data_IF_771097968135
#
_entry.id   IF_771097968135
#
_cell.length_a   1.000
_cell.length_b   1.000
_cell.length_c   1.000
_cell.angle_alpha   90.00
_cell.angle_beta   90.00
_cell.angle_gamma   90.00
#
_symmetry.space_group_name_H-M   'P 1'
#
loop_
_entity.id
_entity.type
_entity.pdbx_description
1 polymer ?
#
# COMPACT_ATOMS: atom_id res chain seq x y z
N UNK A 1 42.15 -40.77 -16.87
CA UNK A 1 41.04 -40.92 -16.07
C UNK A 1 40.81 -39.80 -15.21
N UNK A 2 40.23 -38.75 -16.49
CA UNK A 2 39.85 -37.31 -16.20
C UNK A 2 38.58 -36.94 -15.29
N UNK A 3 38.53 -36.59 -13.94
CA UNK A 3 37.17 -36.36 -13.69
C UNK A 3 37.38 -34.80 -13.01
N UNK A 4 36.65 -33.39 -13.85
CA UNK A 4 36.62 -32.66 -13.14
C UNK A 4 35.66 -32.24 -12.05
N UNK A 5 35.58 -31.93 -10.85
CA UNK A 5 34.70 -31.60 -10.19
C UNK A 5 34.43 -30.19 -10.52
N UNK A 6 33.09 -29.68 -11.04
CA UNK A 6 32.27 -28.50 -11.30
C UNK A 6 32.45 -27.54 -9.72
N UNK A 7 32.81 -25.94 -10.11
CA UNK A 7 32.35 -25.60 -9.26
C UNK A 7 30.91 -24.51 -9.83
N UNK A 8 29.28 -24.65 -9.43
CA UNK A 8 28.69 -24.27 -9.70
C UNK A 8 28.79 -23.02 -9.15
N UNK A 9 28.98 -21.63 -10.25
CA UNK A 9 28.37 -20.13 -9.70
C UNK A 9 26.97 -20.20 -9.33
N UNK A 10 26.76 -19.79 -8.41
CA UNK A 10 25.27 -19.43 -7.61
C UNK A 10 25.04 -18.40 -8.15
N UNK A 11 24.04 -18.05 -9.26
CA UNK A 11 23.71 -17.06 -10.45
C UNK A 11 22.58 -16.61 -9.02
N UNK A 12 22.64 -15.00 -8.38
CA UNK A 12 21.58 -14.55 -7.96
C UNK A 12 20.38 -14.00 -8.66
N UNK A 13 19.56 -14.77 -8.92
CA UNK A 13 17.79 -14.59 -9.93
C UNK A 13 17.44 -13.07 -9.13
N UNK A 14 17.01 -12.36 -9.66
CA UNK A 14 16.47 -11.37 -8.86
C UNK A 14 14.60 -11.73 -8.82
N UNK A 15 14.29 -11.34 -7.26
CA UNK A 15 12.92 -11.31 -6.81
C UNK A 15 12.09 -10.95 -7.96
N UNK A 16 11.42 -11.96 -8.67
CA UNK A 16 10.06 -11.53 -9.07
C UNK A 16 8.92 -10.78 -8.19
N UNK A 17 8.50 -9.40 -8.06
CA UNK A 17 7.64 -8.87 -6.88
C UNK A 17 6.37 -9.97 -7.49
N UNK A 18 5.92 -10.73 -5.94
CA UNK A 18 4.34 -11.64 -5.75
C UNK A 18 3.25 -10.79 -6.72
N UNK A 19 3.02 -11.83 -7.25
CA UNK A 19 1.79 -12.01 -8.38
C UNK A 19 0.42 -11.63 -7.45
N UNK A 20 0.21 -10.57 -7.41
CA UNK A 20 -1.17 -9.76 -6.57
C UNK A 20 -2.16 -11.11 -6.91
N UNK A 21 -3.03 -12.20 -6.16
CA UNK A 21 -4.24 -12.89 -6.87
C UNK A 21 -5.36 -11.85 -7.08
N UNK A 22 -6.10 -12.66 -7.71
CA UNK A 22 -7.22 -12.01 -8.14
C UNK A 22 -7.92 -11.64 -6.78
N UNK A 23 -8.81 -10.47 -6.77
CA UNK A 23 -9.97 -10.47 -5.94
C UNK A 23 -11.44 -10.79 -6.31
N UNK A 24 -12.22 -11.58 -5.29
CA UNK A 24 -13.28 -11.87 -5.26
C UNK A 24 -14.13 -11.54 -6.40
N UNK A 25 -14.44 -10.20 -6.63
CA UNK A 25 -15.38 -9.49 -7.70
C UNK A 25 -14.50 -9.65 -9.26
N UNK A 26 -13.62 -9.52 -9.25
CA UNK A 26 -12.46 -10.13 -10.23
C UNK A 26 -12.52 -11.47 -10.47
N UNK A 27 -12.60 -12.41 -10.12
CA UNK A 27 -12.39 -13.56 -10.13
C UNK A 27 -14.12 -14.30 -10.95
N UNK A 28 -15.15 -13.01 -10.77
CA UNK A 28 -16.65 -13.53 -11.33
C UNK A 28 -16.54 -12.77 -12.68
N UNK A 29 -15.42 -11.95 -13.11
CA UNK A 29 -15.01 -11.64 -14.56
C UNK A 29 -14.72 -12.82 -15.68
N UNK A 30 -15.09 -12.25 -17.03
CA UNK A 30 -14.46 -13.45 -17.74
C UNK A 30 -13.27 -12.92 -18.25
N UNK A 31 -12.36 -13.60 -18.91
CA UNK A 31 -11.51 -13.62 -19.25
C UNK A 31 -10.92 -12.16 -20.19
N UNK A 32 -11.47 -11.65 -20.93
CA UNK A 32 -11.21 -10.27 -21.14
C UNK A 32 -11.21 -9.31 -20.09
N UNK A 33 -12.58 -9.05 -19.50
CA UNK A 33 -13.01 -8.18 -18.38
C UNK A 33 -11.32 -7.98 -17.18
N UNK A 34 -11.30 -9.78 -16.81
CA UNK A 34 -9.91 -9.74 -16.03
C UNK A 34 -8.61 -8.52 -16.60
N UNK A 35 -8.57 -9.14 -18.21
CA UNK A 35 -7.01 -8.70 -18.80
C UNK A 35 -7.34 -7.18 -18.99
N UNK A 36 -8.64 -6.24 -19.25
CA UNK A 36 -8.70 -4.94 -18.99
C UNK A 36 -8.80 -4.35 -18.09
N UNK A 37 -9.11 -4.87 -16.62
CA UNK A 37 -8.42 -4.68 -15.58
C UNK A 37 -6.88 -4.31 -15.26
N UNK A 38 -6.37 -5.54 -15.27
CA UNK A 38 -5.16 -5.58 -15.37
C UNK A 38 -3.87 -4.80 -15.91
N UNK A 39 -4.72 -4.41 -17.28
CA UNK A 39 -3.77 -3.60 -18.33
C UNK A 39 -4.41 -2.12 -18.09
N UNK A 40 -5.31 -1.70 -17.01
CA UNK A 40 -5.00 -0.58 -16.16
C UNK A 40 -5.00 -0.06 -14.65
N UNK A 41 -4.57 -1.51 -13.91
CA UNK A 41 -3.86 -1.81 -13.25
C UNK A 41 -2.93 -0.09 -12.46
N UNK A 42 -2.35 0.24 -12.95
CA UNK A 42 -1.46 1.22 -12.83
C UNK A 42 -2.07 2.91 -12.43
N UNK A 43 -3.48 3.13 -13.02
CA UNK A 43 -4.43 3.89 -12.49
C UNK A 43 -5.47 3.49 -11.56
N UNK A 44 -5.60 2.41 -11.18
CA UNK A 44 -6.89 1.73 -10.41
C UNK A 44 -6.62 1.82 -8.85
N UNK A 45 -7.75 2.28 -8.53
CA UNK A 45 -8.14 2.73 -6.60
C UNK A 45 -9.05 1.53 -6.40
N UNK A 46 -8.73 1.21 -5.26
CA UNK A 46 -9.53 0.46 -4.41
C UNK A 46 -10.65 1.34 -3.42
N UNK A 47 -12.08 1.20 -4.00
CA UNK A 47 -12.97 1.90 -2.43
C UNK A 47 -12.75 1.07 -1.24
N UNK A 48 -13.03 1.41 0.07
CA UNK A 48 -13.96 2.75 0.34
C UNK A 48 -12.78 4.06 0.04
N UNK A 49 -13.36 5.20 -1.14
CA UNK A 49 -12.77 6.36 -0.81
C UNK A 49 -13.45 7.55 -0.40
N UNK A 50 -12.57 8.62 0.53
CA UNK A 50 -13.15 9.42 1.19
C UNK A 50 -12.84 10.81 0.40
N UNK A 51 -12.14 11.05 -0.65
CA UNK A 51 -12.12 12.03 -1.70
C UNK A 51 -12.09 11.31 -3.20
N UNK A 52 -12.49 11.67 -4.28
CA UNK A 52 -12.46 11.44 -5.41
C UNK A 52 -11.74 12.41 -6.09
N UNK A 53 -10.84 11.60 -6.70
CA UNK A 53 -9.82 11.82 -7.62
C UNK A 53 -9.39 11.58 -8.99
N UNK A 54 -9.96 12.60 -9.90
CA UNK A 54 -9.45 12.74 -11.52
C UNK A 54 -8.66 11.84 -12.16
N UNK A 55 -7.53 11.81 -11.08
CA UNK A 55 -5.95 11.51 -10.88
C UNK A 55 -6.39 9.69 -11.28
N UNK A 56 -7.13 8.96 -11.06
CA UNK A 56 -7.61 7.44 -10.87
C UNK A 56 -8.96 7.02 -10.93
N UNK A 57 -8.86 5.49 -11.13
CA UNK A 57 -10.06 5.20 -11.73
C UNK A 57 -10.71 3.53 -11.09
N UNK A 58 -11.97 4.23 -9.92
CA UNK A 58 -12.31 3.15 -9.22
C UNK A 58 -12.49 1.74 -9.89
N UNK A 59 -11.83 0.54 -9.27
CA UNK A 59 -11.69 -0.90 -9.63
C UNK A 59 -13.73 -1.33 -9.52
N UNK A 60 -14.45 -0.87 -8.98
CA UNK A 60 -15.44 -0.92 -8.90
C UNK A 60 -16.48 -0.25 -10.26
N UNK A 61 -15.96 0.61 -10.31
CA UNK A 61 -16.80 1.71 -11.63
C UNK A 61 -16.12 0.84 -12.74
N UNK A 62 -15.19 0.60 -12.91
CA UNK A 62 -14.43 -0.45 -14.27
C UNK A 62 -15.20 -1.44 -14.71
N UNK A 63 -15.23 -2.42 -13.11
CA UNK A 63 -16.16 -3.38 -13.19
C UNK A 63 -17.00 -3.22 -14.14
N UNK A 64 -18.13 -2.13 -13.44
CA UNK A 64 -19.43 -2.12 -14.00
C UNK A 64 -19.42 -1.29 -15.42
N UNK A 65 -18.61 -0.26 -15.75
CA UNK A 65 -17.87 -0.24 -17.25
C UNK A 65 -17.99 -1.22 -18.04
N UNK A 66 -17.37 -2.58 -17.67
CA UNK A 66 -16.71 -3.87 -18.08
C UNK A 66 -17.92 -4.46 -18.46
N UNK A 67 -18.76 -4.64 -17.55
CA UNK A 67 -20.26 -5.31 -17.49
C UNK A 67 -21.20 -4.61 -18.26
N UNK A 68 -21.40 -3.55 -18.45
CA UNK A 68 -22.01 -2.92 -19.54
C UNK A 68 -21.59 -2.76 -20.82
N UNK A 69 -20.53 -2.66 -21.09
CA UNK A 69 -19.71 -3.22 -22.33
C UNK A 69 -20.08 -4.28 -23.04
N UNK A 70 -19.36 -6.00 -22.32
CA UNK A 70 -19.97 -7.01 -22.82
C UNK A 70 -21.31 -7.75 -22.61
N UNK A 71 -22.10 -6.74 -21.92
CA UNK A 71 -23.68 -6.80 -22.16
C UNK A 71 -24.29 -5.87 -22.67
N UNK A 72 -24.20 -4.46 -23.51
CA UNK A 72 -25.00 -3.77 -24.16
C UNK A 72 -24.11 -3.44 -25.40
N UNK A 73 -22.82 -3.31 -25.30
CA UNK A 73 -22.03 -2.31 -26.56
C UNK A 73 -21.49 -3.47 -27.35
N UNK A 74 -20.58 -4.75 -26.70
CA UNK A 74 -20.10 -5.33 -27.79
C UNK A 74 -19.93 -6.69 -26.78
N UNK A 75 -21.40 -7.29 -27.21
CA UNK A 75 -21.83 -8.73 -26.74
C UNK A 75 -20.48 -9.82 -27.20
N UNK A 76 -20.48 -9.95 -28.11
CA UNK A 76 -19.11 -10.89 -28.75
C UNK A 76 -17.98 -10.44 -28.75
N UNK A 77 -17.59 -9.91 -27.30
CA UNK A 77 -15.88 -9.41 -27.27
C UNK A 77 -15.15 -10.20 -26.55
N UNK A 78 -16.34 -11.57 -25.78
CA UNK A 78 -15.22 -12.51 -25.45
C UNK A 78 -14.93 -13.56 -26.34
N UNK A 79 -15.75 -14.05 -27.24
CA UNK A 79 -15.54 -14.35 -28.25
C UNK A 79 -14.39 -14.15 -29.21
N UNK A 80 -14.18 -12.80 -29.71
CA UNK A 80 -13.01 -12.30 -30.10
C UNK A 80 -11.86 -12.55 -29.33
N UNK A 81 -11.73 -12.12 -28.18
CA UNK A 81 -10.94 -12.33 -27.17
C UNK A 81 -10.42 -13.60 -27.13
N UNK A 82 -10.80 -14.31 -26.52
CA UNK A 82 -10.50 -16.04 -26.63
C UNK A 82 -10.26 -16.51 -28.29
N UNK A 83 -10.75 -15.73 -29.47
CA UNK A 83 -10.05 -16.29 -30.53
C UNK A 83 -8.86 -15.82 -30.75
N UNK A 84 -8.37 -14.93 -30.07
CA UNK A 84 -6.72 -13.52 -30.31
C UNK A 84 -6.12 -14.70 -29.03
N UNK A 85 -6.85 -15.34 -28.05
CA UNK A 85 -5.68 -15.93 -26.88
C UNK A 85 -5.44 -17.85 -27.47
N UNK A 86 -6.39 -18.19 -28.49
CA UNK A 86 -6.60 -19.31 -28.51
C UNK A 86 -5.11 -19.37 -30.22
N UNK A 87 -5.35 -18.41 -31.13
CA UNK A 87 -3.88 -17.97 -31.79
C UNK A 87 -2.74 -17.15 -31.17
N UNK A 88 -2.56 -17.93 -29.77
CA UNK A 88 -1.29 -18.14 -29.01
C UNK A 88 -1.00 -16.79 -28.60
N UNK A 89 -2.00 -15.54 -28.12
CA UNK A 89 -1.46 -14.18 -27.41
C UNK A 89 -1.35 -14.67 -26.34
N UNK A 90 -0.72 -13.82 -25.71
CA UNK A 90 -0.81 -13.64 -23.97
C UNK A 90 -2.34 -12.65 -24.28
N UNK A 91 -2.97 -13.11 -22.72
CA UNK A 91 -4.39 -12.19 -22.13
C UNK A 91 -3.97 -10.54 -22.75
N UNK A 92 -2.86 -10.40 -22.01
CA UNK A 92 -2.90 -8.98 -21.86
C UNK A 92 -2.32 -8.50 -23.82
N UNK A 93 -1.87 -9.21 -24.93
CA UNK A 93 -1.41 -8.78 -26.18
C UNK A 93 -3.13 -9.25 -26.51
N UNK A 94 -3.96 -9.79 -26.03
CA UNK A 94 -5.17 -10.49 -27.04
C UNK A 94 -5.95 -9.23 -27.14
N UNK A 95 -6.35 -8.52 -25.18
CA UNK A 95 -6.79 -7.37 -24.99
C UNK A 95 -6.17 -6.15 -25.69
N UNK A 96 -5.15 -6.03 -25.81
CA UNK A 96 -4.62 -4.75 -26.76
C UNK A 96 -5.58 -4.66 -28.29
N UNK A 97 -5.64 -5.87 -28.76
CA UNK A 97 -6.30 -6.45 -30.15
C UNK A 97 -7.17 -5.98 -30.61
N UNK A 98 -8.37 -6.55 -28.92
CA UNK A 98 -9.38 -5.73 -29.10
C UNK A 98 -10.03 -4.02 -28.79
N UNK A 99 -8.79 -3.45 -28.02
CA UNK A 99 -9.06 -2.18 -27.59
C UNK A 99 -9.78 -1.03 -29.04
N UNK A 100 -9.16 -0.91 -29.68
CA UNK A 100 -9.74 -0.10 -31.09
C UNK A 100 -11.18 -0.56 -31.18
N UNK A 101 -11.78 -1.46 -31.11
CA UNK A 101 -13.01 -1.50 -31.40
C UNK A 101 -13.80 -1.55 -30.15
N UNK A 102 -13.69 -2.06 -29.18
CA UNK A 102 -14.22 -1.38 -27.79
C UNK A 102 -13.98 0.00 -27.68
N UNK A 103 -13.25 0.65 -27.91
CA UNK A 103 -13.23 2.22 -27.93
C UNK A 103 -14.08 2.50 -29.27
N UNK A 104 -14.03 2.31 -30.03
CA UNK A 104 -14.99 2.89 -31.54
C UNK A 104 -16.36 2.80 -31.12
N UNK A 105 -16.96 1.58 -30.72
CA UNK A 105 -18.16 0.69 -30.00
C UNK A 105 -18.51 1.74 -29.19
N UNK A 106 -17.51 1.58 -28.09
CA UNK A 106 -18.50 2.42 -27.04
C UNK A 106 -18.58 3.89 -27.22
N UNK A 107 -17.85 4.69 -28.30
CA UNK A 107 -17.86 5.67 -27.99
C UNK A 107 -19.23 6.12 -28.96
N UNK A 108 -19.72 5.24 -30.21
CA UNK A 108 -20.68 5.06 -31.11
C UNK A 108 -22.02 5.12 -29.91
N UNK A 109 -21.88 4.28 -28.60
CA UNK A 109 -23.34 4.00 -28.21
C UNK A 109 -23.21 5.12 -27.45
N UNK A 110 -22.09 5.91 -26.96
CA UNK A 110 -22.44 6.96 -26.49
C UNK A 110 -22.63 8.14 -27.26
N UNK A 111 -22.35 8.67 -28.19
CA UNK A 111 -23.12 9.33 -28.98
C UNK A 111 -24.53 9.41 -29.31
N UNK A 112 -24.88 8.12 -29.36
CA UNK A 112 -26.85 7.87 -29.68
C UNK A 112 -27.21 8.48 -28.19
N UNK A 113 -26.43 8.75 -26.99
CA UNK A 113 -26.78 9.88 -25.81
C UNK A 113 -27.51 10.93 -26.45
N UNK A 114 -28.85 11.31 -27.14
CA UNK A 114 -29.04 12.41 -27.14
C UNK A 114 -30.04 13.88 -26.22
N UNK A 115 -30.73 13.05 -25.94
CA UNK A 115 -31.54 13.43 -24.75
C UNK A 115 -31.63 12.85 -23.29
N UNK A 116 -32.27 13.64 -22.72
CA UNK A 116 -32.33 12.76 -21.43
C UNK A 116 -32.62 11.28 -20.43
N UNK A 117 -33.76 11.29 -21.67
CA UNK A 117 -34.23 9.90 -21.51
C UNK A 117 -33.00 9.04 -21.34
N UNK A 118 -32.67 9.23 -22.89
CA UNK A 118 -31.30 8.54 -23.41
C UNK A 118 -30.37 8.17 -22.19
N UNK A 119 -29.90 9.46 -21.76
CA UNK A 119 -28.88 9.90 -20.46
C UNK A 119 -29.31 8.78 -19.14
N UNK A 120 -30.52 9.26 -18.66
CA UNK A 120 -31.00 8.12 -17.58
C UNK A 120 -31.00 6.63 -18.18
N UNK A 121 -31.36 6.54 -18.87
CA UNK A 121 -31.30 4.83 -19.23
C UNK A 121 -30.10 4.92 -19.57
N UNK A 122 -29.03 5.01 -19.64
CA UNK A 122 -27.84 5.05 -19.92
C UNK A 122 -27.09 5.11 -18.40
N UNK A 123 -27.16 5.99 -17.76
CA UNK A 123 -26.90 6.12 -15.79
C UNK A 123 -27.54 4.27 -15.45
N UNK A 124 -28.73 3.92 -15.46
CA UNK A 124 -29.24 2.89 -14.79
C UNK A 124 -28.61 1.67 -15.47
N UNK A 125 -28.23 1.80 -17.03
CA UNK A 125 -27.07 0.40 -17.51
C UNK A 125 -26.03 0.51 -16.87
N UNK A 126 -25.10 1.68 -16.78
CA UNK A 126 -23.91 1.77 -16.03
C UNK A 126 -24.04 1.29 -14.70
N UNK A 127 -25.74 1.28 -13.82
CA UNK A 127 -25.15 1.13 -12.44
C UNK A 127 -25.19 2.31 -11.65
N UNK A 128 -25.07 3.26 -12.45
CA UNK A 128 -25.44 4.55 -11.46
C UNK A 128 -24.67 5.81 -11.69
N UNK A 129 -25.16 7.25 -11.17
CA UNK A 129 -24.27 8.32 -12.07
C UNK A 129 -23.12 8.10 -11.78
N UNK A 130 -22.30 7.58 -10.36
CA UNK A 130 -20.97 8.04 -10.13
C UNK A 130 -20.08 7.10 -11.11
N UNK A 131 -20.61 6.00 -11.37
CA UNK A 131 -20.27 5.54 -13.08
C UNK A 131 -20.12 6.37 -14.20
N UNK A 132 -21.46 6.66 -14.91
CA UNK A 132 -21.23 7.80 -15.68
C UNK A 132 -20.49 8.92 -15.95
N UNK A 133 -20.20 9.61 -14.15
CA UNK A 133 -18.96 10.69 -14.74
C UNK A 133 -17.68 9.67 -14.86
N UNK A 134 -17.36 9.29 -14.65
CA UNK A 134 -15.55 8.74 -14.73
C UNK A 134 -15.97 8.03 -16.09
N UNK A 135 -16.68 8.13 -16.89
CA UNK A 135 -16.43 6.78 -18.13
C UNK A 135 -15.44 7.78 -19.38
N UNK A 136 -15.91 8.88 -19.44
CA UNK A 136 -14.94 9.76 -19.85
C UNK A 136 -13.06 9.54 -19.45
N UNK A 137 -12.80 9.48 -18.17
CA UNK A 137 -11.78 9.37 -17.63
C UNK A 137 -11.47 7.90 -17.85
N UNK A 138 -12.05 6.89 -17.68
CA UNK A 138 -12.06 5.08 -17.83
C UNK A 138 -11.42 5.36 -19.66
N UNK A 139 -12.19 5.73 -20.75
CA UNK A 139 -11.81 6.03 -22.05
C UNK A 139 -10.73 6.56 -21.91
N UNK A 140 -10.27 7.54 -20.95
CA UNK A 140 -9.18 8.07 -21.69
C UNK A 140 -8.34 7.39 -21.28
N UNK A 141 -7.89 6.84 -20.12
CA UNK A 141 -6.90 5.30 -19.46
C UNK A 141 -6.91 4.71 -20.25
N UNK A 142 -7.71 4.14 -21.10
CA UNK A 142 -7.68 3.32 -21.85
C UNK A 142 -7.09 3.39 -23.52
N UNK A 143 -7.52 4.94 -24.29
CA UNK A 143 -6.43 5.14 -24.82
C UNK A 143 -5.06 5.35 -24.91
N UNK A 144 -4.94 5.98 -23.34
CA UNK A 144 -3.71 6.53 -23.19
C UNK A 144 -2.62 5.16 -22.55
N UNK A 145 -2.97 3.65 -22.34
CA UNK A 145 -2.00 2.99 -22.16
C UNK A 145 -0.64 2.60 -22.37
N UNK A 146 -0.77 2.86 -23.58
CA UNK A 146 1.21 3.09 -23.47
C UNK A 146 1.43 4.26 -23.32
N UNK A 147 1.11 5.64 -23.04
CA UNK A 147 1.51 6.61 -22.06
C UNK A 147 1.67 6.96 -20.83
N UNK A 148 0.73 5.47 -20.12
CA UNK A 148 0.79 4.95 -18.63
C UNK A 148 1.94 3.89 -18.47
N UNK A 149 2.11 3.29 -19.24
CA UNK A 149 3.23 2.69 -19.02
C UNK A 149 5.10 3.14 -19.21
N UNK A 150 4.98 4.18 -20.04
CA UNK A 150 5.82 5.17 -20.27
C UNK A 150 6.06 5.86 -18.97
N UNK A 151 5.07 6.25 -18.23
CA UNK A 151 4.98 6.84 -16.79
C UNK A 151 5.09 6.26 -16.10
N UNK A 152 5.12 4.87 -16.09
CA UNK A 152 5.47 3.85 -14.73
C UNK A 152 7.17 3.31 -14.95
N UNK A 153 7.64 3.43 -16.27
CA UNK A 153 9.18 3.03 -16.40
C UNK A 153 9.56 4.81 -15.75
N UNK A 154 8.99 5.75 -16.16
CA UNK A 154 9.46 7.20 -15.87
C UNK A 154 9.53 7.59 -14.22
N UNK A 155 8.58 6.76 -13.34
CA UNK A 155 8.76 6.69 -12.00
C UNK A 155 9.83 5.81 -11.09
N UNK A 156 9.75 4.60 -11.72
CA UNK A 156 11.05 3.94 -11.83
C UNK A 156 12.20 4.43 -12.10
N UNK A 157 12.41 5.11 -12.73
CA UNK A 157 13.88 5.52 -12.84
C UNK A 157 13.91 7.21 -12.50
N UNK A 158 13.23 7.75 -12.03
CA UNK A 158 13.06 9.26 -10.93
C UNK A 158 14.13 9.11 -10.00
N UNK A 159 14.25 7.81 -9.33
CA UNK A 159 15.17 7.66 -8.20
C UNK A 159 16.31 8.07 -8.50
N UNK A 160 16.98 7.52 -9.94
CA UNK A 160 18.57 7.40 -10.66
C UNK A 160 18.69 9.02 -11.07
N UNK A 161 17.95 10.03 -11.27
CA UNK A 161 17.91 11.10 -11.52
C UNK A 161 18.31 11.87 -10.44
N UNK A 162 19.78 12.54 -10.30
CA UNK A 162 20.59 13.30 -9.47
C UNK A 162 20.16 14.79 -9.14
N UNK A 163 19.66 15.13 -9.52
CA UNK A 163 19.57 16.78 -8.97
C UNK A 163 18.21 16.84 -9.42
N UNK A 164 17.09 18.12 -8.47
CA UNK A 164 15.78 18.51 -8.70
C UNK A 164 15.79 19.14 -9.89
N UNK A 165 16.77 19.54 -10.68
CA UNK A 165 16.42 20.86 -11.74
C UNK A 165 16.27 19.72 -12.92
N UNK A 166 17.10 18.75 -13.19
CA UNK A 166 16.81 17.73 -13.72
C UNK A 166 15.71 17.17 -13.87
N UNK A 167 15.08 16.64 -12.91
CA UNK A 167 13.60 16.22 -12.71
C UNK A 167 12.62 16.83 -12.90
N UNK A 168 13.08 18.40 -12.60
CA UNK A 168 11.60 19.36 -12.79
C UNK A 168 11.74 19.41 -14.14
N UNK A 169 12.62 19.50 -14.77
CA UNK A 169 12.73 19.72 -16.43
C UNK A 169 12.17 18.34 -17.23
N UNK A 170 12.58 16.96 -16.42
CA UNK A 170 11.82 16.07 -16.95
C UNK A 170 10.02 15.88 -16.92
N UNK A 171 9.65 16.76 -15.78
CA UNK A 171 8.33 16.58 -15.11
C UNK A 171 7.91 17.72 -15.98
N UNK A 172 8.59 18.93 -16.74
CA UNK A 172 7.75 19.63 -17.71
C UNK A 172 7.37 18.97 -19.07
N UNK A 173 8.32 17.61 -19.39
CA UNK A 173 7.94 17.01 -20.93
C UNK A 173 6.61 16.11 -20.49
N UNK A 174 5.66 16.36 -19.43
CA UNK A 174 4.42 15.83 -19.70
C UNK A 174 3.30 16.59 -20.02
N UNK A 175 2.16 16.83 -20.66
CA UNK A 175 1.31 17.13 -20.58
C UNK A 175 0.45 17.77 -20.39
N UNK A 176 1.00 19.23 -19.65
CA UNK A 176 0.66 20.05 -18.57
C UNK A 176 -0.53 20.37 -18.56
N UNK A 177 -0.50 20.69 -20.01
CA UNK A 177 -1.70 21.47 -20.61
C UNK A 177 -3.06 20.64 -21.02
N UNK A 178 -2.66 19.61 -20.96
CA UNK A 178 -4.14 18.25 -21.06
C UNK A 178 -4.01 17.67 -19.48
N UNK A 179 -4.80 18.46 -18.58
CA UNK A 179 -5.29 18.04 -16.92
C UNK A 179 -5.25 16.62 -16.93
N UNK A 180 -5.90 15.98 -17.92
CA UNK A 180 -6.70 14.85 -17.36
C UNK A 180 -5.77 14.07 -17.68
N UNK A 181 -5.16 13.94 -18.97
CA UNK A 181 -4.15 13.43 -19.32
C UNK A 181 -3.09 13.17 -18.11
N UNK A 182 -2.52 14.22 -17.44
CA UNK A 182 -1.56 14.86 -16.99
C UNK A 182 -1.48 13.80 -15.47
N UNK A 183 -2.99 14.34 -15.06
CA UNK A 183 -3.98 13.41 -14.00
C UNK A 183 -3.35 11.93 -13.71
N UNK A 184 -3.89 11.30 -14.94
CA UNK A 184 -3.45 9.92 -15.24
C UNK A 184 -1.75 9.41 -15.08
N UNK A 185 -1.19 10.28 -15.91
CA UNK A 185 0.08 9.76 -15.74
C UNK A 185 0.88 9.81 -14.39
N UNK A 186 0.45 11.11 -13.92
CA UNK A 186 1.50 11.56 -12.54
C UNK A 186 0.90 10.64 -11.64
N UNK A 187 -0.65 10.26 -11.64
CA UNK A 187 -0.79 9.03 -10.92
C UNK A 187 -0.12 7.86 -10.93
N UNK A 188 0.00 7.18 -12.25
CA UNK A 188 1.10 6.14 -12.39
C UNK A 188 2.64 6.49 -11.95
N UNK A 189 2.53 7.84 -12.22
CA UNK A 189 4.06 8.16 -11.40
C UNK A 189 4.56 7.80 -10.31
N UNK A 190 3.55 8.82 -9.06
CA UNK A 190 3.74 8.37 -7.90
C UNK A 190 3.34 7.25 -7.31
N UNK A 191 2.90 6.00 -7.97
CA UNK A 191 2.52 4.77 -7.65
C UNK A 191 4.09 3.97 -7.76
N UNK A 192 4.66 4.58 -8.34
CA UNK A 192 5.89 3.99 -8.83
C UNK A 192 6.96 4.47 -7.77
N UNK A 193 7.39 5.69 -7.69
CA UNK A 193 8.31 6.20 -7.03
C UNK A 193 8.43 6.36 -5.29
N UNK A 194 9.35 5.81 -5.26
CA UNK A 194 9.74 5.47 -3.57
C UNK A 194 9.52 6.57 -2.60
N UNK A 195 10.44 8.06 -3.51
CA UNK A 195 10.22 9.16 -2.69
C UNK A 195 9.76 10.52 -3.37
N UNK A 196 8.46 10.29 -2.72
CA UNK A 196 7.22 11.17 -3.21
C UNK A 196 7.70 12.94 -3.08
N UNK A 197 8.35 13.10 -1.91
CA UNK A 197 9.39 14.52 -1.99
C UNK A 197 10.12 15.03 -2.45
N UNK A 198 10.99 14.03 -3.68
CA UNK A 198 11.68 14.43 -4.58
C UNK A 198 10.80 15.19 -5.54
N UNK A 199 9.42 14.66 -6.05
CA UNK A 199 8.88 14.86 -6.94
C UNK A 199 8.18 16.19 -6.68
N UNK A 200 7.82 16.57 -5.65
CA UNK A 200 6.87 17.44 -4.96
C UNK A 200 8.30 19.04 -4.77
N UNK A 201 9.43 18.48 -4.24
CA UNK A 201 10.75 19.68 -4.30
C UNK A 201 10.91 19.84 -5.99
N UNK A 202 11.05 18.89 -7.29
CA UNK A 202 11.53 19.60 -8.23
C UNK A 202 10.09 20.40 -8.53
N UNK A 203 8.89 19.94 -8.07
CA UNK A 203 7.88 20.78 -9.25
C UNK A 203 7.86 22.12 -8.23
N UNK A 204 8.23 22.43 -7.01
CA UNK A 204 8.35 23.41 -6.39
C UNK A 204 9.47 24.36 -6.88
N UNK A 205 10.14 23.70 -7.22
CA UNK A 205 11.68 24.62 -7.80
C UNK A 205 11.33 24.82 -9.07
N UNK A 206 10.39 24.36 -10.00
CA UNK A 206 10.20 24.53 -11.45
C UNK A 206 9.02 25.96 -11.00
N UNK A 207 7.80 25.35 -10.11
CA UNK A 207 7.00 26.69 -9.92
C UNK A 207 7.70 27.95 -9.37
N UNK A 208 9.22 27.96 -8.56
CA UNK A 208 9.23 29.05 -8.26
C UNK A 208 9.47 29.45 -6.96
N UNK A 209 8.38 28.49 -5.93
CA UNK A 209 7.83 28.50 -4.97
C UNK A 209 6.86 28.02 -4.31
N UNK A 210 7.30 27.03 -3.22
CA UNK A 210 6.94 25.87 -2.53
C UNK A 210 5.67 26.09 -1.74
N UNK A 211 4.47 26.64 -2.49
CA UNK A 211 3.43 26.43 -1.94
C UNK A 211 2.35 26.19 -2.81
N UNK A 212 0.80 25.55 -2.84
CA UNK A 212 -0.05 25.07 -3.86
C UNK A 212 -0.44 25.88 -4.56
N UNK A 213 -0.95 26.69 -4.20
CA UNK A 213 -1.18 28.24 -5.48
C UNK A 213 -0.51 28.22 -6.52
N UNK A 214 1.23 27.84 -6.49
CA UNK A 214 2.14 27.99 -7.07
C UNK A 214 2.62 26.54 -7.94
N UNK A 215 2.17 25.85 -7.64
CA UNK A 215 2.57 24.38 -7.45
C UNK A 215 1.02 24.03 -8.68
N UNK A 216 0.13 24.76 -8.24
CA UNK A 216 -1.26 24.27 -9.36
C UNK A 216 -0.83 25.62 -10.47
N UNK A 217 -0.42 26.63 -10.08
CA UNK A 217 0.03 27.63 -11.35
C UNK A 217 0.60 27.07 -12.31
N UNK A 218 1.53 26.53 -11.97
CA UNK A 218 2.68 25.78 -12.59
C UNK A 218 2.27 24.27 -13.54
N UNK A 219 0.83 24.04 -13.04
CA UNK A 219 0.26 23.04 -14.24
C UNK A 219 0.84 21.99 -13.11
N UNK A 220 1.26 21.75 -12.40
CA UNK A 220 1.52 20.52 -10.95
C UNK A 220 0.23 19.97 -10.22
N UNK A 221 -0.85 20.58 -10.40
CA UNK A 221 -2.17 20.30 -9.70
C UNK A 221 -2.02 19.17 -9.31
N UNK A 222 -2.44 18.08 -10.78
CA UNK A 222 -2.70 16.71 -10.52
C UNK A 222 -1.49 15.93 -9.92
N UNK A 223 -0.22 16.49 -9.75
CA UNK A 223 0.70 15.37 -8.87
C UNK A 223 0.25 15.94 -7.62
N UNK A 224 0.22 16.74 -7.10
CA UNK A 224 -0.39 17.14 -5.12
C UNK A 224 -1.69 15.87 -5.41
N UNK A 225 -2.92 15.95 -6.38
CA UNK A 225 -3.99 15.36 -6.26
C UNK A 225 -3.56 13.69 -5.90
N UNK A 226 -2.00 13.55 -7.06
CA UNK A 226 -1.78 12.30 -7.17
C UNK A 226 -1.29 11.49 -5.76
N UNK A 227 -0.77 12.00 -5.47
CA UNK A 227 0.13 11.67 -3.75
C UNK A 227 -1.12 11.74 -3.05
N UNK A 228 -2.25 12.63 -2.61
CA UNK A 228 -3.16 12.37 -1.47
C UNK A 228 -4.28 11.05 -2.12
N UNK A 229 -4.65 10.91 -3.27
CA UNK A 229 -5.14 10.00 -3.87
C UNK A 229 -4.35 8.42 -3.23
N UNK A 230 -2.71 8.32 -3.19
CA UNK A 230 -2.12 7.11 -3.30
C UNK A 230 -1.72 7.09 -1.75
N UNK A 231 -2.35 8.15 -0.89
CA UNK A 231 -2.12 8.22 0.27
C UNK A 231 -3.44 7.60 0.96
N UNK A 232 -4.41 8.24 0.67
CA UNK A 232 -5.91 7.60 0.90
C UNK A 232 -5.59 5.81 0.76
N UNK A 233 -5.36 5.26 -0.47
CA UNK A 233 -5.42 3.93 -0.71
C UNK A 233 -4.55 2.97 0.55
N UNK A 234 -3.62 3.91 1.10
CA UNK A 234 -2.55 3.26 1.43
C UNK A 234 -3.75 2.68 3.22
N UNK A 235 -4.82 3.75 3.66
CA UNK A 235 -5.60 3.51 4.56
C UNK A 235 -6.48 2.10 4.30
N UNK A 236 -6.91 2.01 2.95
CA UNK A 236 -7.36 0.59 2.55
C UNK A 236 -6.99 -0.34 2.72
N UNK A 237 -5.57 -0.37 2.33
CA UNK A 237 -4.76 -1.41 3.18
C UNK A 237 -4.39 -2.00 5.04
N UNK A 238 -4.46 -0.35 5.05
CA UNK A 238 -3.97 -0.68 6.40
C UNK A 238 -5.05 -1.32 7.70
N UNK A 239 -6.58 -1.81 7.22
CA UNK A 239 -7.66 -1.74 8.04
C UNK A 239 -7.74 -3.22 8.17
N UNK A 240 -7.80 -4.18 7.34
CA UNK A 240 -7.73 -5.46 6.79
C UNK A 240 -6.80 -6.10 7.73
N UNK A 241 -5.35 -5.44 7.46
CA UNK A 241 -3.73 -5.65 8.29
C UNK A 241 -4.17 -5.98 9.94
N UNK A 242 -4.43 -4.78 10.10
CA UNK A 242 -4.62 -4.89 12.13
C UNK A 242 -5.49 -5.44 12.56
N UNK A 243 -6.59 -6.57 11.70
CA UNK A 243 -7.84 -6.97 12.51
C UNK A 243 -7.36 -8.62 12.72
N UNK A 244 -6.83 -9.41 13.87
CA UNK A 244 -6.56 -10.63 14.32
C UNK A 244 -5.24 -10.64 13.97
N UNK A 245 -4.94 -12.40 13.08
CA UNK A 245 -3.59 -12.62 12.41
C UNK A 245 -3.59 -11.73 11.89
N UNK A 246 -3.42 -10.60 11.30
CA UNK A 246 -3.82 -9.69 9.58
C UNK A 246 -1.76 -9.68 9.53
N UNK A 247 -1.58 -9.46 8.18
CA UNK A 247 -0.56 -9.17 7.35
C UNK A 247 0.11 -8.11 7.86
N UNK A 248 0.71 -7.97 9.28
CA UNK A 248 1.40 -6.61 9.63
C UNK A 248 2.47 -6.09 9.49
N UNK A 249 3.48 -7.11 8.25
CA UNK A 249 4.48 -6.31 7.48
C UNK A 249 3.49 -5.35 6.55
N UNK A 250 2.51 -5.94 5.94
CA UNK A 250 1.86 -5.19 4.61
C UNK A 250 1.17 -3.53 5.50
N UNK A 251 0.76 -4.00 6.79
CA UNK A 251 0.63 -2.87 7.56
C UNK A 251 1.56 -1.61 7.58
N UNK A 252 2.89 -2.16 8.44
CA UNK A 252 3.96 -1.65 8.07
C UNK A 252 4.20 -0.48 7.23
N UNK A 253 4.35 -1.75 5.90
CA UNK A 253 4.54 -1.00 4.80
C UNK A 253 3.58 -0.29 4.27
N UNK A 254 2.41 -0.19 4.11
CA UNK A 254 0.98 0.74 4.15
C UNK A 254 1.46 1.65 5.07
N UNK A 255 2.17 1.89 6.58
CA UNK A 255 2.06 3.20 6.93
C UNK A 255 3.12 3.70 6.79
N UNK A 256 3.89 2.86 6.27
CA UNK A 256 5.32 3.67 5.67
C UNK A 256 5.11 4.64 4.64
N UNK A 257 4.12 3.80 3.35
CA UNK A 257 4.26 4.68 2.37
C UNK A 257 3.73 5.83 2.71
N UNK A 258 2.59 5.75 3.77
CA UNK A 258 1.31 6.71 4.26
C UNK A 258 2.03 7.57 4.26
N UNK A 259 2.61 7.95 5.42
CA UNK A 259 4.28 8.55 5.82
C UNK A 259 4.54 9.46 5.22
N UNK A 260 5.58 8.94 4.22
CA UNK A 260 6.04 9.20 2.57
C UNK A 260 5.38 10.06 2.21
N UNK A 261 4.32 9.56 1.52
CA UNK A 261 3.21 10.63 0.84
C UNK A 261 2.84 11.95 1.62
N UNK A 262 2.07 11.52 2.78
CA UNK A 262 1.56 13.04 3.66
C UNK A 262 2.87 13.66 4.07
N UNK A 263 3.90 13.43 3.99
CA UNK A 263 4.87 14.24 4.46
C UNK A 263 5.67 14.86 2.85
N UNK A 264 5.38 14.46 1.92
CA UNK A 264 5.74 15.13 0.64
C UNK A 264 4.69 16.04 0.40
N UNK A 265 3.45 16.06 1.08
CA UNK A 265 2.53 17.59 0.95
C UNK A 265 3.10 18.06 1.97
N UNK A 266 2.26 17.31 2.73
CA UNK A 266 2.48 18.74 4.57
C UNK A 266 3.89 19.10 5.00
N UNK A 267 4.84 18.68 4.43
CA UNK A 267 5.96 19.34 4.62
C UNK A 267 7.14 19.99 4.05
N UNK A 268 6.69 19.42 2.95
CA UNK A 268 7.88 19.78 1.54
C UNK A 268 6.70 21.38 0.91
N UNK A 269 5.57 21.36 1.61
CA UNK A 269 4.72 22.30 0.78
C UNK A 269 4.55 23.41 1.85
N UNK A 270 3.93 24.62 2.01
CA UNK A 270 3.90 25.75 2.59
C UNK A 270 2.31 25.57 1.95
N UNK A 271 0.58 24.91 2.84
CA UNK A 271 -0.34 24.71 3.02
C UNK A 271 -0.97 26.27 3.44
N UNK A 272 -1.44 26.30 2.50
CA UNK A 272 -2.96 27.87 3.11
C UNK A 272 -3.89 26.99 3.84
N UNK A 273 -4.16 27.44 5.35
CA UNK A 273 -4.91 27.13 6.78
C UNK A 273 -6.14 25.87 6.17
N UNK A 274 -7.09 26.92 4.70
CA UNK A 274 -8.31 26.49 4.15
C UNK A 274 -7.87 25.86 3.12
N UNK A 275 -7.09 25.36 2.31
CA UNK A 275 -6.72 24.77 0.97
C UNK A 275 -7.29 23.55 1.23
N UNK A 276 -7.79 22.99 -0.49
CA UNK A 276 -7.73 21.77 -0.89
C UNK A 276 -6.98 20.73 0.06
N UNK A 277 -5.93 20.84 -0.63
CA UNK A 277 -4.91 19.37 -0.11
C UNK A 277 -4.59 19.72 1.48
N UNK A 278 -4.56 21.22 2.03
CA UNK A 278 -4.50 20.39 3.83
C UNK A 278 -5.26 20.32 4.92
N UNK A 279 -7.09 20.31 3.70
CA UNK A 279 -8.11 19.82 4.31
C UNK A 279 -8.09 18.45 4.22
N UNK A 280 -7.55 17.74 2.89
CA UNK A 280 -7.62 16.29 2.86
C UNK A 280 -6.47 15.79 3.29
N UNK A 281 -5.66 16.19 3.96
CA UNK A 281 -4.10 15.83 4.45
C UNK A 281 -4.78 16.06 6.18
N UNK A 282 -5.73 16.27 6.50
CA UNK A 282 -5.84 16.85 7.86
C UNK A 282 -6.89 15.97 7.85
N UNK A 283 -7.90 15.24 7.02
CA UNK A 283 -8.82 13.96 7.01
C UNK A 283 -7.94 13.12 6.92
N UNK A 284 -7.58 12.90 6.38
CA UNK A 284 -6.67 11.25 6.04
C UNK A 284 -5.33 10.81 7.26
N UNK A 285 -5.15 12.10 8.18
CA UNK A 285 -4.35 12.29 9.16
C UNK A 285 -4.97 11.77 10.42
N UNK A 286 -6.10 12.02 10.67
CA UNK A 286 -7.49 11.65 10.98
C UNK A 286 -8.11 10.58 11.02
N UNK A 287 -8.19 9.70 9.85
CA UNK A 287 -8.46 8.30 9.70
C UNK A 287 -7.52 7.33 9.70
N UNK A 288 -6.12 8.02 9.74
CA UNK A 288 -5.05 6.81 10.07
C UNK A 288 -5.13 6.61 11.44
N UNK A 289 -5.22 7.85 11.84
CA UNK A 289 -5.12 7.57 13.64
C UNK A 289 -5.89 6.78 14.09
N UNK A 290 -7.90 6.92 13.71
CA UNK A 290 -8.71 6.23 14.03
C UNK A 290 -8.81 4.97 13.68
N UNK A 291 -8.03 4.24 12.55
CA UNK A 291 -7.43 2.94 12.61
C UNK A 291 -6.84 1.95 13.16
N UNK A 292 -5.71 2.81 13.35
CA UNK A 292 -4.57 2.47 14.00
C UNK A 292 -4.95 2.68 15.77
N UNK A 293 -5.59 3.41 16.31
CA UNK A 293 -5.53 3.63 17.74
C UNK A 293 -6.10 2.50 18.24
N UNK A 294 -7.27 1.78 17.78
CA UNK A 294 -7.69 0.08 18.90
C UNK A 294 -6.59 -0.35 18.85
N UNK A 295 -5.48 -0.77 18.12
CA UNK A 295 -4.38 -2.01 17.43
C UNK A 295 -3.74 -1.48 18.75
N UNK A 296 -3.65 -0.05 18.77
CA UNK A 296 -2.60 0.42 19.45
C UNK A 296 -2.64 -0.06 21.08
N UNK A 297 -3.82 0.54 21.13
CA UNK A 297 -4.59 -0.23 22.87
C UNK A 297 -4.17 -1.29 23.33
N UNK A 298 -4.64 -2.53 22.84
CA UNK A 298 -3.90 -3.50 22.95
C UNK A 298 -2.72 -4.25 23.32
N UNK A 299 -1.94 -3.54 22.63
CA UNK A 299 -0.58 -4.24 22.84
C UNK A 299 0.06 -4.39 24.06
N UNK A 300 0.07 -3.03 25.00
CA UNK A 300 0.23 -3.50 26.51
C UNK A 300 -0.08 -5.05 26.96
N UNK A 301 -1.61 -5.16 26.90
CA UNK A 301 -2.42 -6.30 26.95
C UNK A 301 -1.61 -7.31 26.58
N UNK A 302 -1.14 -7.88 25.00
CA UNK A 302 -1.00 -8.72 24.45
C UNK A 302 0.64 -9.11 24.89
N UNK A 303 1.53 -8.12 25.58
CA UNK A 303 2.83 -8.15 25.88
C UNK A 303 2.54 -8.96 27.10
N UNK A 304 1.90 -8.30 27.88
CA UNK A 304 1.30 -8.64 29.04
C UNK A 304 0.63 -10.51 29.51
N UNK A 305 0.02 -10.80 28.15
CA UNK A 305 -0.93 -11.81 28.16
C UNK A 305 0.16 -13.13 27.70
N UNK A 306 1.30 -13.01 26.63
CA UNK A 306 2.00 -13.83 26.01
C UNK A 306 3.05 -14.22 26.99
N UNK A 307 3.48 -13.02 27.72
CA UNK A 307 4.26 -13.76 28.87
C UNK A 307 3.86 -14.17 30.24
N UNK A 308 3.05 -14.51 30.32
CA UNK A 308 2.35 -14.89 31.64
C UNK A 308 2.17 -16.67 31.19
N UNK A 309 2.48 -17.19 32.14
CA UNK A 309 2.45 -19.16 32.26
C UNK A 309 1.06 -19.01 31.85
N UNK A 310 0.60 -20.12 31.04
CA UNK A 310 -0.25 -20.38 30.26
C UNK A 310 -0.52 -22.03 31.13
N UNK A 311 -1.72 -22.52 31.35
CA UNK A 311 -1.66 -24.15 32.41
C UNK A 311 -2.82 -24.69 31.20
N UNK A 312 -2.55 -25.54 30.53
CA UNK A 312 -3.01 -26.63 29.85
C UNK A 312 -4.17 -27.05 30.93
N UNK A 313 -4.91 -28.24 30.33
CA UNK A 313 -5.99 -29.21 31.00
C UNK A 313 -5.28 -29.57 31.82
N UNK A 314 -4.21 -30.34 31.62
CA UNK A 314 -3.34 -31.17 32.71
C UNK A 314 -2.89 -30.24 33.99
N UNK A 315 -2.92 -28.93 33.83
CA UNK A 315 -1.85 -27.86 34.66
C UNK A 315 -0.81 -27.80 34.18
N UNK A 316 0.21 -28.16 33.45
CA UNK A 316 1.35 -27.85 32.42
C UNK A 316 1.53 -27.00 31.79
N UNK A 317 2.75 -26.28 32.35
CA UNK A 317 2.96 -24.71 31.63
C UNK A 317 3.19 -25.29 30.19
N UNK A 318 2.18 -24.12 29.35
CA UNK A 318 2.15 -24.24 27.71
C UNK A 318 2.60 -23.10 27.51
N UNK A 319 2.94 -22.58 26.12
CA UNK A 319 3.23 -21.43 25.86
C UNK A 319 2.26 -21.61 24.04
N UNK A 320 1.45 -19.85 24.62
CA UNK A 320 0.52 -19.53 23.32
C UNK A 320 1.18 -18.91 22.13
N UNK A 321 1.60 -19.40 21.44
CA UNK A 321 2.56 -18.90 20.02
C UNK A 321 1.82 -17.51 19.47
N UNK A 322 0.08 -17.69 18.99
CA UNK A 322 -0.70 -16.75 18.94
C UNK A 322 -0.02 -15.46 19.68
N UNK A 323 -0.06 -15.77 20.87
CA UNK A 323 0.03 -14.65 22.09
C UNK A 323 1.34 -14.12 21.58
N UNK A 324 2.38 -15.08 21.89
CA UNK A 324 3.74 -14.47 21.36
C UNK A 324 3.55 -13.53 20.22
N UNK A 325 3.48 -14.43 18.74
CA UNK A 325 3.48 -13.53 17.70
C UNK A 325 2.62 -11.98 17.68
N UNK A 326 1.66 -12.08 18.25
CA UNK A 326 0.37 -10.79 18.70
C UNK A 326 1.50 -9.70 19.10
N UNK A 327 2.04 -10.17 19.91
CA UNK A 327 2.96 -9.06 21.35
C UNK A 327 3.66 -8.62 20.00
N UNK A 328 4.29 -9.85 19.24
CA UNK A 328 5.68 -8.91 18.52
C UNK A 328 5.36 -8.15 17.79
N UNK A 329 4.21 -8.82 16.59
CA UNK A 329 3.60 -8.13 15.98
C UNK A 329 3.55 -6.72 16.65
N UNK A 330 2.96 -6.25 17.53
CA UNK A 330 2.25 -5.27 17.77
C UNK A 330 3.80 -4.34 18.44
N UNK A 331 4.82 -4.59 18.73
CA UNK A 331 6.12 -4.27 19.24
C UNK A 331 6.09 -3.49 17.88
N UNK A 332 6.29 -4.56 16.18
CA UNK A 332 6.50 -3.91 15.16
C UNK A 332 6.09 -3.11 15.03
N UNK A 333 4.56 -2.94 15.31
CA UNK A 333 3.70 -1.81 14.79
C UNK A 333 3.81 -0.53 15.19
N UNK A 334 4.08 -0.60 16.63
CA UNK A 334 4.52 0.71 17.52
C UNK A 334 5.39 1.24 16.91
N UNK A 335 6.65 0.63 16.42
CA UNK A 335 7.86 1.20 15.78
C UNK A 335 7.72 1.65 14.76
N UNK A 336 6.88 1.28 14.11
CA UNK A 336 6.46 1.61 12.88
C UNK A 336 5.81 3.64 13.02
N UNK A 337 4.79 3.37 13.96
CA UNK A 337 4.12 4.17 14.42
C UNK A 337 4.84 5.50 14.98
N UNK A 338 5.88 5.01 15.58
CA UNK A 338 7.03 6.19 16.37
C UNK A 338 7.60 7.09 14.93
N UNK A 339 7.99 6.00 13.82
CA UNK A 339 8.59 6.20 12.56
C UNK A 339 7.65 7.50 11.76
N UNK A 340 6.38 6.70 11.87
CA UNK A 340 5.12 7.36 11.27
C UNK A 340 4.52 9.10 11.60
N UNK A 341 5.12 9.08 13.60
CA UNK A 341 4.44 9.86 14.27
C UNK A 341 4.17 11.30 13.56
N UNK A 342 4.57 11.96 13.07
CA UNK A 342 4.63 13.56 12.36
C UNK A 342 3.26 13.54 11.44
N UNK A 343 3.19 12.19 11.15
CA UNK A 343 1.97 12.22 10.22
C UNK A 343 0.69 11.71 10.70
N UNK A 344 0.67 11.40 11.56
CA UNK A 344 -0.45 10.74 12.71
C UNK A 344 -1.07 12.10 13.97
N UNK A 345 -2.05 11.59 14.35
CA UNK A 345 -3.00 12.50 15.49
C UNK A 345 -2.73 11.70 16.61
N UNK A 346 -1.51 11.11 16.95
CA UNK A 346 -1.85 10.09 18.01
C UNK A 346 -0.64 10.00 18.64
N UNK A 347 0.32 11.51 18.96
CA UNK A 347 1.42 11.74 19.83
C UNK A 347 1.33 11.24 21.29
N UNK A 348 0.41 11.80 21.97
CA UNK A 348 -0.39 11.79 23.38
C UNK A 348 -0.37 10.31 24.12
N UNK A 349 -1.13 9.34 22.98
CA UNK A 349 -1.48 8.23 22.78
C UNK A 349 -0.47 7.60 22.84
N UNK A 350 0.52 7.22 21.68
CA UNK A 350 1.70 6.66 21.52
C UNK A 350 2.65 6.64 22.55
N UNK A 351 2.57 7.99 23.27
CA UNK A 351 3.91 8.18 24.11
C UNK A 351 3.62 7.42 25.65
N UNK A 352 2.25 7.85 25.81
CA UNK A 352 1.81 6.71 26.46
C UNK A 352 1.43 5.05 26.52
N UNK A 353 1.48 4.30 25.22
CA UNK A 353 1.86 2.80 24.81
C UNK A 353 3.43 2.31 25.06
N UNK A 354 4.19 4.06 24.57
CA UNK A 354 5.44 3.57 24.48
C UNK A 354 6.23 3.19 25.84
N UNK A 355 5.48 3.82 26.63
CA UNK A 355 6.12 4.20 28.07
C UNK A 355 5.32 3.05 28.92
N UNK A 356 4.58 2.58 28.81
CA UNK A 356 3.72 1.14 29.32
C UNK A 356 4.25 -0.18 29.00
N UNK A 357 4.42 0.20 27.54
CA UNK A 357 5.02 -1.35 26.90
C UNK A 357 6.59 -1.53 27.47
N UNK A 358 7.37 -0.55 27.41
CA UNK A 358 8.73 -0.55 27.78
C UNK A 358 8.26 -0.87 29.40
N UNK A 359 7.92 -0.45 30.26
CA UNK A 359 8.00 -0.83 31.76
C UNK A 359 7.96 -2.18 31.91
N UNK A 360 6.55 -2.67 31.05
CA UNK A 360 5.64 -4.31 30.93
C UNK A 360 7.03 -4.61 30.60
N UNK A 361 7.65 -4.52 29.71
CA UNK A 361 8.72 -5.46 28.73
C UNK A 361 9.94 -5.87 29.37
N UNK A 362 10.56 -4.67 30.60
CA UNK A 362 11.46 -4.67 31.65
C UNK A 362 10.98 -5.76 32.82
N UNK A 363 10.44 -5.88 33.24
CA UNK A 363 9.52 -5.71 34.33
C UNK A 363 9.32 -7.97 34.02
N UNK A 364 8.83 -8.22 33.15
CA UNK A 364 8.25 -9.33 32.36
C UNK A 364 9.36 -10.11 31.88
N UNK A 365 10.46 -9.78 31.11
CA UNK A 365 11.76 -10.33 30.24
C UNK A 365 12.65 -10.57 31.97
N UNK A 366 12.79 -9.98 32.84
CA UNK A 366 13.15 -9.93 34.17
C UNK A 366 12.80 -11.10 34.71
N UNK A 367 11.87 -11.28 35.15
CA UNK A 367 11.20 -11.87 35.96
C UNK A 367 10.75 -13.56 35.09
N UNK A 368 10.73 -13.57 33.67
CA UNK A 368 10.62 -14.82 33.35
C UNK A 368 12.52 -14.92 32.86
N UNK A 369 13.38 -14.69 32.92
CA UNK A 369 15.03 -14.39 32.87
C UNK A 369 15.33 -15.17 34.35
N UNK A 370 14.07 -14.77 35.24
CA UNK A 370 14.67 -15.39 36.69
C UNK A 370 14.19 -17.02 36.89
N UNK A 371 12.80 -16.81 36.26
CA UNK A 371 12.18 -18.12 35.98
C UNK A 371 12.73 -19.41 35.03
N UNK A 372 13.90 -18.72 34.25
CA UNK A 372 14.58 -19.77 33.34
C UNK A 372 16.04 -19.95 34.13
N UNK A 373 16.63 -19.31 35.25
CA UNK A 373 17.61 -19.53 35.59
C UNK A 373 16.93 -20.83 37.02
N UNK A 374 16.27 -20.75 37.42
CA UNK A 374 15.44 -21.47 38.16
C UNK A 374 15.36 -23.43 37.74
N UNK A 375 15.00 -23.24 36.40
CA UNK A 375 14.27 -24.03 35.76
C UNK A 375 15.09 -24.46 34.33
N UNK A 376 15.99 -24.31 33.59
CA UNK A 376 16.63 -23.92 32.43
C UNK A 376 16.22 -24.80 31.81
N UNK A 377 15.81 -26.07 31.89
CA UNK A 377 14.77 -27.42 31.08
C UNK A 377 13.86 -26.80 30.27
N UNK A 378 13.13 -26.02 31.25
CA UNK A 378 11.08 -25.23 30.55
C UNK A 378 11.87 -25.29 29.45
N UNK A 379 11.36 -25.76 27.93
CA UNK A 379 11.19 -25.23 27.36
C UNK A 379 10.47 -24.04 27.02
N UNK A 380 9.05 -24.00 27.29
CA UNK A 380 8.13 -22.99 27.51
C UNK A 380 8.32 -21.46 28.12
N UNK A 381 9.08 -21.59 29.18
CA UNK A 381 9.96 -20.23 29.92
C UNK A 381 10.70 -19.89 29.21
N UNK A 382 11.91 -20.63 27.92
CA UNK A 382 12.67 -20.57 27.31
C UNK A 382 12.33 -19.99 26.16
N UNK A 383 11.02 -20.14 25.72
CA UNK A 383 10.68 -19.51 24.35
C UNK A 383 9.82 -18.49 24.80
N UNK A 384 9.30 -18.13 25.88
CA UNK A 384 8.86 -16.86 26.08
C UNK A 384 10.01 -15.99 26.19
N UNK A 385 10.69 -16.58 26.69
CA UNK A 385 12.01 -15.88 27.38
C UNK A 385 12.96 -15.04 25.90
N UNK A 386 12.90 -15.94 24.80
CA UNK A 386 13.50 -15.59 23.48
C UNK A 386 12.54 -14.37 22.89
N UNK A 387 11.37 -14.92 22.58
CA UNK A 387 10.36 -13.60 22.25
C UNK A 387 10.42 -12.21 23.16
N UNK A 388 10.54 -12.20 24.45
CA UNK A 388 10.82 -11.23 25.62
C UNK A 388 11.94 -10.58 25.10
N UNK A 389 13.45 -11.31 24.80
CA UNK A 389 14.61 -10.19 24.41
C UNK A 389 14.08 -10.15 23.47
N UNK A 390 13.43 -10.47 21.77
CA UNK A 390 13.19 -9.92 20.49
C UNK A 390 12.36 -8.18 20.75
N UNK A 391 11.48 -8.53 21.85
CA UNK A 391 10.33 -7.45 21.96
C UNK A 391 11.14 -5.76 22.94
N UNK A 392 12.27 -6.99 23.48
CA UNK A 392 13.25 -6.08 24.43
C UNK A 392 14.26 -5.09 22.96
N UNK A 393 14.47 -6.08 22.00
CA UNK A 393 15.57 -5.31 21.15
C UNK A 393 14.78 -4.73 20.27
N UNK A 394 13.49 -4.48 19.80
CA UNK A 394 12.97 -3.26 19.04
C UNK A 394 12.74 -2.70 19.95
N UNK A 395 12.42 -2.52 21.55
CA UNK A 395 12.00 -1.69 22.08
C UNK A 395 13.28 -0.62 22.97
N UNK A 396 14.77 -1.09 23.45
CA UNK A 396 15.08 -0.50 23.77
C UNK A 396 16.64 -0.70 22.76
N UNK A 397 17.43 -1.45 21.96
CA UNK A 397 18.15 -1.60 21.30
C UNK A 397 18.73 -2.90 21.33
N UNK A 398 19.85 -3.30 20.38
CA UNK A 398 20.52 -4.43 20.34
C UNK A 398 21.38 -4.88 21.51
N UNK A 399 21.68 -3.86 21.75
CA UNK A 399 23.52 -3.89 22.75
C UNK A 399 22.20 -4.66 24.24
N UNK A 400 21.20 -3.90 24.52
CA UNK A 400 20.13 -4.63 25.59
C UNK A 400 19.73 -5.80 25.24
N UNK A 401 19.12 -6.63 24.10
CA UNK A 401 18.72 -7.52 23.82
C UNK A 401 20.30 -8.43 24.06
N UNK A 402 21.12 -8.26 23.62
CA UNK A 402 22.25 -9.12 23.55
C UNK A 402 23.02 -9.22 25.41
N UNK A 403 22.86 -7.85 25.91
CA UNK A 403 23.01 -8.53 27.56
C UNK A 403 22.28 -9.82 27.99
N UNK A 404 20.64 -9.60 27.72
CA UNK A 404 19.81 -10.90 27.63
C UNK A 404 20.23 -12.06 27.18
N UNK A 405 20.33 -12.06 26.14
CA UNK A 405 20.97 -13.51 25.32
C UNK A 405 21.88 -13.72 26.31
N UNK A 406 23.07 -12.94 26.48
CA UNK A 406 24.02 -13.32 27.18
C UNK A 406 24.09 -14.44 28.58
N UNK A 407 23.50 -13.38 29.65
CA UNK A 407 22.40 -14.41 30.73
C UNK A 407 22.07 -15.58 30.28
N UNK A 408 21.20 -15.53 29.35
CA UNK A 408 20.00 -17.15 29.22
C UNK A 408 21.01 -18.04 28.34
N UNK A 409 22.28 -17.70 28.07
CA UNK A 409 23.30 -18.61 27.56
C UNK A 409 23.50 -18.97 28.89
N UNK A 410 24.79 -18.35 29.63
CA UNK A 410 24.93 -19.00 30.28
C UNK A 410 24.26 -19.12 31.92
N UNK A 411 22.99 -19.35 31.92
CA UNK A 411 21.98 -20.60 32.27
C UNK A 411 21.90 -21.42 31.65
N UNK A 412 21.88 -21.54 30.19
CA UNK A 412 21.84 -23.07 29.93
C UNK A 412 22.91 -23.73 29.77
N UNK A 413 24.31 -23.31 29.68
CA UNK A 413 25.26 -23.95 29.97
C UNK A 413 25.29 -24.16 31.61
N UNK A 414 25.10 -23.72 32.37
CA UNK A 414 25.13 -24.47 33.68
C UNK A 414 24.03 -25.72 34.22
N UNK A 415 23.42 -25.41 33.20
CA UNK A 415 22.49 -26.70 33.54
C UNK A 415 22.83 -27.82 32.75
N UNK A 416 23.82 -27.41 31.90
CA UNK A 416 24.48 -28.77 30.60
C UNK A 416 25.52 -29.30 31.07
N UNK A 417 26.28 -28.57 32.19
CA UNK A 417 27.57 -29.33 32.69
C UNK A 417 27.07 -29.40 34.71
#
# INVERSE_FOLDING_TARGET
MASPTGATSAKKTGGEAPKRGLRRDELALSGAGQALIAALEPVIVDEPLHFIFDTSVSRKHLIRFWTWVARDVMPDIEMKFDGFVEAGNAPDAAIELCLPEILSATRTALSEVVDFDANRRLTVQLGGEEVRDRVDVILLALRSRSLINKARGFGKAAAGIADDASLGVALQSLPLKDQALCALLMHTIVGQIAAPSRLVSAASHVAGRATEDAIRGAGFGPLGDAILAHAQHQLTALAPALVGLGDFDAACRALDRFHKLSRAIGSYLELGRNSRWSTIVAELTKQASLRLEPRLREISGDIAQSMRRARDSQGNDRVDTDRLLAALNGMYLLSSVREARESLALNALFEQIWNETGQSIEILVKRTLEEFRVDPGNQAVGKRLDTGIKMAEIRFNSEYAEVLSRARDKFSRRAAG
#
